data_IF_849989669772
#
_entry.id   IF_849989669772
#
_cell.length_a   1.000
_cell.length_b   1.000
_cell.length_c   1.000
_cell.angle_alpha   90.00
_cell.angle_beta   90.00
_cell.angle_gamma   90.00
#
_symmetry.space_group_name_H-M   'P 1'
#
loop_
_entity.id
_entity.type
_entity.pdbx_description
1 polymer ?
#
# COMPACT_ATOMS: atom_id res chain seq x y z
N UNK A 1 18.63 17.03 2.27
CA UNK A 1 17.91 16.37 3.51
C UNK A 1 16.75 15.69 3.74
N UNK A 2 15.52 16.94 3.17
CA UNK A 2 14.69 16.41 2.99
C UNK A 2 14.04 15.70 1.66
N UNK A 3 14.49 15.59 0.50
CA UNK A 3 14.67 14.80 -0.08
C UNK A 3 14.99 13.31 -0.03
N UNK A 4 15.76 13.19 0.06
CA UNK A 4 16.19 11.83 0.89
C UNK A 4 15.28 11.20 1.71
N UNK A 5 14.48 11.92 3.08
CA UNK A 5 13.52 11.78 3.58
C UNK A 5 12.22 11.18 3.38
N UNK A 6 11.62 11.95 2.45
CA UNK A 6 10.46 11.49 1.61
C UNK A 6 10.53 10.36 0.55
N UNK A 7 12.04 10.43 0.05
CA UNK A 7 12.25 9.14 -1.13
C UNK A 7 12.29 8.31 0.21
N UNK A 8 12.65 8.09 1.20
CA UNK A 8 12.70 6.50 1.94
C UNK A 8 11.38 6.42 1.97
N UNK A 9 10.65 7.28 2.23
CA UNK A 9 9.20 7.19 2.74
C UNK A 9 8.65 6.26 1.79
N UNK A 10 8.86 6.94 0.79
CA UNK A 10 8.22 6.36 -0.72
C UNK A 10 8.08 4.74 -0.76
N UNK A 11 10.27 4.74 -0.71
CA UNK A 11 10.34 3.45 -1.23
C UNK A 11 10.07 2.05 -0.25
N UNK A 12 10.11 3.12 1.43
CA UNK A 12 9.33 2.22 2.03
C UNK A 12 7.86 1.29 2.06
N UNK A 13 6.99 2.34 1.54
CA UNK A 13 5.40 2.34 1.12
C UNK A 13 5.45 1.54 -0.21
N UNK A 14 6.80 1.51 -0.80
CA UNK A 14 6.42 1.23 -2.09
C UNK A 14 7.22 -0.83 -1.98
N UNK A 15 8.07 -0.85 -1.02
CA UNK A 15 8.62 -2.29 -0.92
C UNK A 15 7.28 -3.02 0.15
N UNK A 16 6.52 -2.40 1.40
CA UNK A 16 5.95 -2.70 1.97
C UNK A 16 4.00 -2.91 1.10
N UNK A 17 3.83 -2.64 0.32
CA UNK A 17 2.91 -2.33 -1.18
C UNK A 17 3.22 -3.85 -1.60
N UNK A 18 4.73 -3.76 -1.97
CA UNK A 18 4.78 -4.88 -3.14
C UNK A 18 4.73 -5.88 -1.60
N UNK A 19 5.40 -6.11 -0.52
CA UNK A 19 5.24 -7.28 -0.19
C UNK A 19 3.77 -7.79 0.57
N UNK A 20 2.54 -6.93 0.70
CA UNK A 20 1.23 -7.22 0.93
C UNK A 20 0.48 -7.48 -0.67
N UNK A 21 1.00 -7.07 -1.78
CA UNK A 21 0.51 -7.41 -3.09
C UNK A 21 1.29 -9.06 -3.34
N UNK A 22 2.16 -9.14 -2.82
CA UNK A 22 3.08 -10.84 -3.11
C UNK A 22 2.57 -11.67 -2.04
N UNK A 23 1.90 -11.68 -0.86
CA UNK A 23 1.24 -12.36 0.06
C UNK A 23 -0.19 -12.48 -0.54
N UNK A 24 -1.13 -11.18 -1.06
CA UNK A 24 -2.22 -11.51 -1.88
C UNK A 24 -1.67 -12.57 -2.82
N UNK A 25 -0.68 -12.77 -3.88
CA UNK A 25 -0.53 -13.67 -5.03
C UNK A 25 0.06 -15.29 -4.54
N UNK A 26 0.42 -15.24 -3.21
CA UNK A 26 0.96 -16.18 -2.91
C UNK A 26 -0.65 -17.18 -1.74
N UNK A 27 -1.70 -16.06 -2.21
CA UNK A 27 -2.52 -16.43 -1.10
C UNK A 27 -2.99 -16.54 0.84
N UNK A 28 -1.78 -16.03 1.14
CA UNK A 28 -1.49 -15.99 2.47
C UNK A 28 -1.80 -14.61 3.20
N UNK A 29 -2.66 -14.11 2.58
CA UNK A 29 -3.51 -13.10 3.36
C UNK A 29 -4.57 -13.40 4.53
N UNK A 30 -4.78 -13.89 4.47
CA UNK A 30 -5.59 -14.72 5.55
C UNK A 30 -5.39 -15.82 6.09
N UNK A 31 -3.66 -16.33 6.26
CA UNK A 31 -2.96 -17.21 7.06
C UNK A 31 -2.80 -16.34 8.33
N UNK A 32 -3.24 -16.91 9.65
CA UNK A 32 -3.43 -16.24 10.96
C UNK A 32 -1.48 -16.05 11.47
N UNK A 33 -0.57 -16.90 10.88
CA UNK A 33 0.47 -17.02 10.73
C UNK A 33 1.46 -15.10 10.45
N UNK A 34 0.57 -14.86 9.44
CA UNK A 34 1.07 -13.46 8.53
C UNK A 34 0.37 -12.11 9.44
N UNK A 35 -0.75 -12.47 10.56
CA UNK A 35 -0.58 -11.32 11.05
C UNK A 35 -1.73 -9.84 10.51
N UNK A 36 -2.49 -10.26 9.73
CA UNK A 36 -3.61 -9.69 9.52
C UNK A 36 -4.99 -10.37 10.16
N UNK A 37 -5.66 -9.59 10.83
CA UNK A 37 -7.00 -9.87 11.98
C UNK A 37 -8.16 -10.07 10.89
N UNK A 38 -7.82 -10.99 10.04
CA UNK A 38 -9.01 -11.05 9.35
C UNK A 38 -10.43 -12.00 9.90
N UNK A 39 -11.46 -11.49 9.50
CA UNK A 39 -12.67 -12.34 9.58
C UNK A 39 -13.10 -13.96 9.31
N UNK A 40 -12.82 -14.77 10.52
CA UNK A 40 -12.95 -15.62 10.83
C UNK A 40 -14.62 -16.62 9.44
N UNK A 41 -15.18 -15.47 9.10
CA UNK A 41 -15.82 -16.18 7.98
C UNK A 41 -14.96 -16.15 7.00
N UNK A 42 -14.82 -14.99 6.71
CA UNK A 42 -13.16 -15.04 5.08
C UNK A 42 -12.65 -16.14 5.22
N UNK A 43 -11.58 -16.70 6.49
CA UNK A 43 -10.69 -17.40 6.72
C UNK A 43 -11.52 -19.12 6.64
N UNK A 44 -12.64 -19.41 6.50
CA UNK A 44 -13.27 -20.48 6.59
C UNK A 44 -13.87 -20.52 5.28
N UNK A 45 -14.10 -19.79 4.37
CA UNK A 45 -14.56 -20.10 3.26
C UNK A 45 -13.56 -19.93 2.26
N UNK A 46 -13.06 -20.62 1.20
CA UNK A 46 -12.27 -20.69 0.54
C UNK A 46 -12.88 -19.64 -0.76
N UNK A 47 -13.73 -20.02 -1.20
CA UNK A 47 -13.97 -18.57 -2.14
C UNK A 47 -13.97 -17.46 -1.83
N UNK A 48 -14.40 -16.46 -0.69
CA UNK A 48 -14.18 -15.88 0.23
C UNK A 48 -12.58 -15.19 0.00
N UNK A 49 -11.54 -16.49 0.38
CA UNK A 49 -10.38 -16.37 0.61
C UNK A 49 -9.46 -15.93 -0.91
N UNK A 50 -10.10 -16.36 -1.69
CA UNK A 50 -9.49 -16.49 -3.12
C UNK A 50 -10.22 -14.94 -3.58
N UNK A 51 -11.10 -14.25 -3.24
CA UNK A 51 -11.66 -12.95 -3.50
C UNK A 51 -11.03 -11.69 -2.57
N UNK A 52 -10.72 -11.94 -1.35
CA UNK A 52 -9.82 -11.50 -0.57
C UNK A 52 -7.94 -11.19 -1.03
N UNK A 53 -7.50 -12.05 -1.53
CA UNK A 53 -6.46 -12.58 -2.20
C UNK A 53 -5.83 -11.66 -3.17
N UNK A 54 -6.96 -11.54 -4.24
CA UNK A 54 -7.05 -10.96 -5.47
C UNK A 54 -6.67 -9.62 -4.94
N UNK A 55 -8.27 -9.53 -4.38
CA UNK A 55 -8.66 -7.64 -4.37
C UNK A 55 -7.06 -6.86 -3.33
N UNK A 56 -6.42 -7.74 -2.53
CA UNK A 56 -5.04 -7.32 -1.97
C UNK A 56 -4.02 -7.28 -2.76
N UNK A 57 -3.83 -8.65 -3.79
CA UNK A 57 -2.86 -8.60 -4.93
C UNK A 57 -3.07 -7.11 -5.62
N UNK A 58 -4.27 -7.16 -6.31
CA UNK A 58 -4.57 -6.02 -7.17
C UNK A 58 -4.25 -4.46 -6.24
N UNK A 59 -5.13 -4.22 -5.71
CA UNK A 59 -4.86 -2.90 -4.65
C UNK A 59 -3.60 -2.68 -3.99
N UNK A 60 -2.46 -3.45 -4.30
CA UNK A 60 -1.14 -3.28 -3.47
C UNK A 60 -0.41 -3.16 -4.14
N UNK A 61 -0.79 -3.59 -5.35
CA UNK A 61 0.13 -3.71 -6.88
C UNK A 61 -0.03 -2.41 -7.32
N UNK A 62 -1.45 -1.85 -7.30
CA UNK A 62 -1.63 -0.35 -7.56
C UNK A 62 -0.86 0.62 -6.53
N UNK A 63 -0.83 0.16 -5.44
CA UNK A 63 0.01 1.39 -4.58
C UNK A 63 1.09 1.36 -4.74
N UNK A 64 2.18 -0.01 -5.04
CA UNK A 64 3.74 -0.01 -5.25
C UNK A 64 4.09 0.88 -6.29
N UNK A 65 2.81 0.40 -7.68
CA UNK A 65 3.46 1.14 -8.90
C UNK A 65 3.08 2.74 -8.51
N UNK A 66 2.13 3.24 -7.60
CA UNK A 66 1.96 4.90 -7.74
C UNK A 66 3.10 5.21 -6.48
N UNK A 67 3.69 4.61 -5.80
CA UNK A 67 5.15 4.80 -4.97
C UNK A 67 6.10 5.16 -5.91
N UNK A 68 6.21 4.61 -6.94
CA UNK A 68 7.51 4.73 -8.35
C UNK A 68 7.25 6.26 -8.59
N UNK A 69 6.51 6.67 -8.63
CA UNK A 69 6.68 8.44 -9.69
C UNK A 69 6.93 9.33 -8.40
N UNK A 70 7.26 9.56 -7.41
CA UNK A 70 7.95 10.04 -6.25
C UNK A 70 8.82 9.75 -7.00
N UNK A 71 9.69 8.05 -6.63
CA UNK A 71 11.05 7.28 -6.38
C UNK A 71 11.78 7.99 -7.09
N UNK A 72 10.87 8.39 -8.70
CA UNK A 72 11.64 8.83 -9.87
C UNK A 72 12.16 10.40 -9.44
N UNK A 73 10.90 10.66 -9.74
CA UNK A 73 11.02 12.52 -9.23
C UNK A 73 11.68 12.80 -8.13
N UNK A 74 12.46 12.41 -7.35
CA UNK A 74 12.91 12.33 -6.17
C UNK A 74 14.47 12.27 -6.49
N UNK A 75 14.50 10.56 -6.81
CA UNK A 75 16.10 10.11 -6.86
C UNK A 75 16.73 11.27 -7.93
N UNK A 76 15.99 11.56 -9.28
CA UNK A 76 16.36 12.42 -10.17
C UNK A 76 16.65 14.02 -9.96
N UNK A 77 16.14 14.22 -8.72
CA UNK A 77 16.25 15.68 -8.31
C UNK A 77 17.81 15.76 -7.59
N UNK A 78 17.78 14.42 -6.41
CA UNK A 78 19.18 13.96 -6.01
C UNK A 78 19.80 14.05 -6.95
N UNK A 79 20.33 13.47 -8.15
CA UNK A 79 21.28 13.34 -8.73
C UNK A 79 21.17 14.54 -9.54
N UNK A 80 20.90 15.39 -9.76
CA UNK A 80 21.18 16.55 -10.25
C UNK A 80 21.49 17.44 -9.21
N UNK A 81 22.50 17.05 -8.32
CA UNK A 81 22.87 18.75 -7.14
C UNK A 81 22.33 18.54 -6.39
N UNK A 82 21.23 17.98 -6.10
CA UNK A 82 21.08 18.25 -4.46
C UNK A 82 20.63 19.35 -4.07
N UNK A 83 20.77 20.40 -4.84
CA UNK A 83 20.64 22.07 -4.39
C UNK A 83 19.19 22.62 -4.51
N UNK A 84 18.50 21.94 -4.78
CA UNK A 84 16.49 21.91 -4.62
C UNK A 84 16.37 22.00 -3.55
N UNK A 85 16.14 23.00 -2.74
CA UNK A 85 15.14 22.64 -1.35
C UNK A 85 13.79 22.66 -1.94
N UNK A 86 13.44 21.83 -1.18
CA UNK A 86 11.56 21.31 -1.08
C UNK A 86 10.94 22.40 -1.02
N UNK A 87 10.19 23.19 -1.47
CA UNK A 87 9.01 24.32 -1.19
C UNK A 87 8.30 23.66 -0.31
N UNK A 88 7.89 24.30 0.61
CA UNK A 88 6.83 24.10 1.63
C UNK A 88 5.52 23.42 0.73
N UNK A 89 5.53 24.15 -0.51
CA UNK A 89 4.00 23.67 -1.40
C UNK A 89 4.61 22.19 -1.94
N UNK A 90 5.36 21.94 -1.80
CA UNK A 90 6.39 20.57 -2.71
C UNK A 90 6.09 19.59 -1.78
N UNK A 91 6.10 19.82 -0.40
CA UNK A 91 6.23 19.00 0.57
C UNK A 91 4.60 18.84 0.78
N UNK A 92 4.18 19.63 0.67
CA UNK A 92 2.48 19.37 1.04
C UNK A 92 1.89 18.57 -0.04
N UNK A 93 2.21 18.56 -1.31
CA UNK A 93 2.06 17.76 -2.74
C UNK A 93 2.54 16.39 -2.32
N UNK A 94 3.47 15.88 -1.81
CA UNK A 94 4.16 14.58 -1.57
C UNK A 94 3.61 14.48 -0.28
N UNK A 95 2.80 15.01 0.58
CA UNK A 95 2.35 14.53 2.02
C UNK A 95 0.80 14.25 1.44
N UNK A 96 0.03 14.85 0.61
CA UNK A 96 -1.08 14.67 0.33
C UNK A 96 -1.30 13.25 -0.86
N UNK A 97 -0.14 13.44 -1.79
CA UNK A 97 -0.08 11.95 -2.60
C UNK A 97 0.77 10.44 -1.70
N UNK A 98 1.04 10.45 -0.64
CA UNK A 98 1.56 9.64 0.63
C UNK A 98 0.46 8.97 0.76
N UNK A 99 -0.61 9.86 1.00
CA UNK A 99 -2.26 9.96 1.84
C UNK A 99 -2.77 9.24 0.63
N UNK A 100 -2.76 8.75 -0.57
CA UNK A 100 -3.53 8.80 -1.54
C UNK A 100 -3.01 7.26 -1.76
N UNK A 101 -2.03 6.89 -2.37
CA UNK A 101 -1.29 5.27 -1.81
C UNK A 101 -1.71 4.80 -0.84
N UNK A 102 -1.38 5.00 0.65
CA UNK A 102 -1.68 4.69 1.90
C UNK A 102 -3.30 4.21 1.60
N UNK A 103 -4.25 5.42 1.17
CA UNK A 103 -5.58 4.76 1.40
C UNK A 103 -5.55 3.63 0.05
N UNK A 104 -5.10 3.54 -1.10
CA UNK A 104 -4.77 2.78 -2.04
C UNK A 104 -4.84 1.56 -1.70
N UNK A 105 -3.82 1.54 -1.08
CA UNK A 105 -3.14 0.14 -0.30
C UNK A 105 -4.13 -0.46 1.05
N UNK A 106 -4.56 0.39 1.62
CA UNK A 106 -5.37 0.06 2.96
C UNK A 106 -6.99 -0.17 2.31
N UNK A 107 -7.22 -0.08 1.57
CA UNK A 107 -8.81 0.10 0.52
C UNK A 107 -9.71 -1.57 0.58
N UNK A 108 -8.04 -2.17 0.16
CA UNK A 108 -8.46 -3.78 0.24
C UNK A 108 -8.97 -4.55 1.59
N UNK A 109 -8.03 -3.99 2.94
CA UNK A 109 -8.26 -4.47 4.00
C UNK A 109 -9.77 -4.01 4.63
N UNK A 110 -10.14 -3.18 4.71
CA UNK A 110 -11.64 -2.64 4.57
C UNK A 110 -12.50 -3.02 4.05
N UNK A 111 -12.08 -3.44 2.82
CA UNK A 111 -13.38 -4.08 2.36
C UNK A 111 -13.57 -5.50 2.60
N UNK A 112 -12.28 -6.31 2.98
CA UNK A 112 -12.73 -7.67 3.69
C UNK A 112 -13.08 -7.83 5.22
N UNK A 113 -12.47 -6.44 5.80
CA UNK A 113 -13.36 -6.60 7.16
C UNK A 113 -14.96 -6.34 6.77
N UNK A 114 -15.91 -6.00 6.05
CA UNK A 114 -16.66 -5.60 5.69
C UNK A 114 -17.51 -7.35 5.12
N UNK A 115 -16.82 -8.06 5.02
CA UNK A 115 -17.36 -9.09 4.27
C UNK A 115 -17.32 -10.51 5.91
N UNK A 116 -16.88 -9.65 6.31
CA UNK A 116 -17.18 -10.44 7.68
C UNK A 116 -18.49 -9.75 8.93
N UNK A 117 -18.80 -9.45 8.41
CA UNK A 117 -20.02 -8.42 8.92
C UNK A 117 -20.81 -8.72 8.24
N UNK A 118 -21.58 -9.61 9.64
CA UNK A 118 -23.46 -10.36 8.54
C UNK A 118 -23.94 -9.06 8.11
N UNK A 119 -23.99 -8.82 7.53
CA UNK A 119 -25.14 -7.84 6.92
C UNK A 119 -26.45 -8.24 7.42
N UNK A 120 -27.04 -6.73 8.20
CA UNK A 120 -28.12 -7.28 9.15
C UNK A 120 -29.05 -7.87 8.14
N UNK A 121 -29.97 -8.86 8.42
CA UNK A 121 -30.70 -9.58 8.00
C UNK A 121 -32.07 -8.73 7.87
#
# INVERSE_FOLDING_TARGET
MAHLFIFGCFLLLGIASSLAARSGYRGTVCDRSVGYGMPAEVTSDPALRSRANSLVAFWCTGAAILSLAPLVALGSAVLRNGGTSVSTGGLVAFAAYGLVVVTVGAYPFEKIKQFGSPAER
#
